data_IF_326172836726
#
_entry.id   IF_326172836726
#
_cell.length_a   1.000
_cell.length_b   1.000
_cell.length_c   1.000
_cell.angle_alpha   90.00
_cell.angle_beta   90.00
_cell.angle_gamma   90.00
#
_symmetry.space_group_name_H-M   'P 1'
#
loop_
_entity.id
_entity.type
_entity.pdbx_description
1 polymer ?
#
# COMPACT_ATOMS: atom_id res chain seq x y z
N UNK A 1 4.49 -3.26 -1.39
CA UNK A 1 5.80 -4.52 -1.21
C UNK A 1 5.33 -5.87 -0.75
N UNK A 2 4.76 -5.46 1.28
CA UNK A 2 4.39 -6.20 1.89
C UNK A 2 3.36 -7.42 0.77
N UNK A 3 2.05 -6.55 0.69
CA UNK A 3 1.06 -6.51 0.05
C UNK A 3 1.17 -7.75 -1.55
N UNK A 4 2.06 -7.87 -2.13
CA UNK A 4 2.93 -8.26 -3.58
C UNK A 4 3.01 -10.06 -2.75
N UNK A 5 3.93 -9.69 -1.79
CA UNK A 5 4.56 -10.77 -1.29
C UNK A 5 3.77 -12.07 -0.36
N UNK A 6 2.63 -11.32 0.03
CA UNK A 6 1.35 -11.64 0.61
C UNK A 6 0.34 -12.36 -0.07
N UNK A 7 0.02 -12.00 -1.09
CA UNK A 7 -0.60 -12.28 -2.38
C UNK A 7 0.51 -13.64 -3.11
N UNK A 8 1.62 -13.52 -2.76
CA UNK A 8 2.65 -14.75 -3.42
C UNK A 8 2.77 -15.57 -2.56
N UNK A 9 2.01 -15.78 -1.31
CA UNK A 9 1.69 -16.52 -0.63
C UNK A 9 3.15 -16.28 0.82
N UNK A 10 4.11 -15.11 0.86
CA UNK A 10 4.55 -15.33 2.08
C UNK A 10 4.29 -14.00 3.13
N UNK A 11 4.06 -14.45 3.87
CA UNK A 11 3.50 -13.58 5.21
C UNK A 11 4.97 -12.67 5.72
N UNK A 12 6.30 -13.07 5.81
CA UNK A 12 7.52 -12.73 6.45
C UNK A 12 8.17 -11.96 5.06
N UNK A 13 8.26 -10.81 5.45
CA UNK A 13 9.48 -10.56 3.96
C UNK A 13 10.65 -9.41 4.48
N UNK A 14 11.40 -9.47 3.73
CA UNK A 14 12.61 -8.59 3.74
C UNK A 14 12.11 -7.59 3.17
N UNK A 15 12.01 -6.44 3.73
CA UNK A 15 11.74 -4.57 3.21
C UNK A 15 13.27 -4.01 3.98
N UNK A 16 13.88 -3.28 2.83
CA UNK A 16 14.82 -2.31 3.13
C UNK A 16 15.87 -3.45 4.30
N UNK A 17 15.63 -4.90 4.88
CA UNK A 17 16.76 -4.86 5.74
C UNK A 17 16.25 -5.37 6.74
N UNK A 18 14.40 -4.44 7.04
CA UNK A 18 13.63 -4.57 8.02
C UNK A 18 12.94 -6.10 7.56
N UNK A 19 12.32 -6.53 8.97
CA UNK A 19 11.37 -8.17 8.52
C UNK A 19 10.21 -7.54 8.57
N UNK A 20 9.42 -7.28 7.73
CA UNK A 20 7.88 -6.93 7.93
C UNK A 20 6.85 -7.99 7.78
N UNK A 21 6.10 -8.07 8.33
CA UNK A 21 4.80 -8.63 8.92
C UNK A 21 3.67 -7.86 8.05
N UNK A 22 2.24 -8.71 8.54
CA UNK A 22 0.93 -8.14 8.29
C UNK A 22 0.78 -6.42 9.21
N UNK A 23 1.42 -6.66 10.52
CA UNK A 23 1.40 -5.41 11.42
C UNK A 23 2.17 -4.09 11.33
N UNK A 24 2.90 -4.34 10.42
CA UNK A 24 3.75 -2.91 9.56
C UNK A 24 2.80 -2.31 8.22
N UNK A 25 2.30 -3.47 7.36
CA UNK A 25 0.68 -3.21 6.64
C UNK A 25 0.24 -2.56 6.73
N UNK A 26 -0.82 -3.13 8.47
CA UNK A 26 -1.72 -2.70 8.57
C UNK A 26 -1.37 -1.40 8.94
N UNK A 27 -0.88 -1.23 9.90
CA UNK A 27 -0.17 0.68 10.29
C UNK A 27 0.25 1.42 9.65
N UNK A 28 0.85 0.96 8.65
CA UNK A 28 1.01 1.96 7.05
C UNK A 28 -0.34 2.36 6.51
N UNK A 29 -1.35 1.61 5.83
CA UNK A 29 -2.77 1.57 5.33
C UNK A 29 -3.49 2.49 6.46
N UNK A 30 -3.74 2.02 7.91
CA UNK A 30 -4.41 2.39 8.97
C UNK A 30 -4.46 4.58 8.97
N UNK A 31 -2.68 4.58 8.94
CA UNK A 31 -2.19 6.29 9.02
C UNK A 31 -2.66 6.85 7.59
N UNK A 32 -3.08 6.01 6.98
CA UNK A 32 -3.00 6.93 5.38
C UNK A 32 -4.81 7.27 5.28
N UNK A 33 -5.49 6.17 5.87
CA UNK A 33 -6.78 6.31 5.89
C UNK A 33 -7.14 7.44 7.03
N UNK A 34 -6.64 7.47 8.40
CA UNK A 34 -6.55 8.24 9.33
C UNK A 34 -6.57 9.65 8.98
N UNK A 35 -5.18 10.06 8.46
CA UNK A 35 -4.75 11.16 8.20
C UNK A 35 -5.70 11.95 7.28
N UNK A 36 -6.56 11.00 6.16
CA UNK A 36 -7.63 11.35 5.10
C UNK A 36 -8.85 11.74 5.83
N UNK A 37 -9.59 10.94 6.76
CA UNK A 37 -10.70 11.00 7.42
C UNK A 37 -10.65 12.15 9.02
N UNK A 38 -9.26 12.36 9.39
CA UNK A 38 -9.30 13.49 10.39
C UNK A 38 -8.53 14.55 9.39
N UNK A 39 -8.55 14.86 8.43
CA UNK A 39 -8.44 16.07 7.79
C UNK A 39 -7.14 16.77 8.12
N UNK A 40 -6.08 15.85 8.21
CA UNK A 40 -4.86 15.90 8.58
C UNK A 40 -3.79 16.68 7.61
N UNK A 41 -2.88 18.07 7.97
CA UNK A 41 -2.07 18.36 7.12
C UNK A 41 -0.87 18.41 7.43
N UNK A 42 -0.04 17.57 6.24
CA UNK A 42 1.37 17.80 6.50
C UNK A 42 2.16 19.18 6.42
N UNK A 43 3.71 19.02 6.56
CA UNK A 43 4.30 20.10 5.93
C UNK A 43 5.25 19.70 5.05
N UNK A 44 5.20 20.06 4.09
CA UNK A 44 5.93 19.49 2.51
C UNK A 44 6.44 20.49 2.22
N UNK A 45 7.86 21.08 1.32
CA UNK A 45 8.42 21.86 1.10
C UNK A 45 8.59 23.28 2.04
N UNK A 46 8.10 23.17 3.44
CA UNK A 46 8.14 24.58 3.94
C UNK A 46 6.32 24.98 3.91
N UNK A 47 5.81 24.24 2.83
CA UNK A 47 4.16 24.87 2.79
C UNK A 47 3.08 23.01 3.53
N UNK A 48 2.12 23.87 3.94
CA UNK A 48 1.08 22.97 4.39
C UNK A 48 0.44 22.21 3.53
N UNK A 49 0.58 20.48 3.35
CA UNK A 49 -0.71 20.05 2.36
C UNK A 49 -1.68 18.80 3.02
N UNK A 50 -3.02 19.22 2.65
CA UNK A 50 -4.48 18.64 3.37
C UNK A 50 -3.54 16.72 2.40
N UNK A 51 -3.59 16.12 3.52
CA UNK A 51 -3.90 14.90 3.02
C UNK A 51 -4.99 14.30 2.58
N UNK A 52 -5.47 14.41 1.41
CA UNK A 52 -6.49 13.85 0.49
C UNK A 52 -6.35 12.24 -0.42
N UNK A 53 -7.79 11.48 -0.21
CA UNK A 53 -7.62 10.50 -1.02
C UNK A 53 -6.74 10.30 -2.64
N UNK A 54 -6.88 11.49 -3.48
CA UNK A 54 -6.31 11.75 -4.41
C UNK A 54 -4.86 12.16 -4.46
N UNK A 55 -4.94 12.71 -3.31
CA UNK A 55 -2.88 12.93 -3.16
C UNK A 55 -2.11 11.81 -2.76
N UNK A 56 -3.03 10.91 -2.11
CA UNK A 56 -2.36 9.58 -1.89
C UNK A 56 -2.22 8.75 -2.60
N UNK A 57 -3.29 8.64 -3.47
CA UNK A 57 -3.33 7.67 -4.72
C UNK A 57 -2.52 8.14 -6.03
N UNK A 58 -2.14 9.69 -6.42
CA UNK A 58 -0.92 9.98 -6.65
C UNK A 58 0.35 9.53 -6.35
N UNK A 59 0.88 9.66 -5.61
CA UNK A 59 1.64 9.25 -4.71
C UNK A 59 2.25 7.54 -4.71
N UNK A 60 1.28 6.76 -4.82
CA UNK A 60 0.77 5.20 -5.08
C UNK A 60 1.11 5.37 -6.22
N UNK A 61 0.53 5.57 -7.64
CA UNK A 61 1.03 5.86 -8.91
C UNK A 61 2.53 6.06 -8.98
N UNK A 62 2.90 7.28 -8.44
CA UNK A 62 3.93 7.37 -9.10
C UNK A 62 5.29 6.58 -8.37
N UNK A 63 4.98 5.70 -7.23
CA UNK A 63 5.57 5.26 -6.12
C UNK A 63 5.70 3.51 -7.02
N UNK A 64 4.69 3.33 -7.86
CA UNK A 64 4.24 1.85 -8.28
C UNK A 64 4.75 2.22 -9.63
N UNK A 65 5.25 3.46 -10.16
CA UNK A 65 6.17 3.93 -11.73
C UNK A 65 7.47 3.51 -11.24
N UNK A 66 8.16 4.04 -10.03
CA UNK A 66 9.26 4.16 -9.75
C UNK A 66 9.98 2.88 -9.56
N UNK A 67 8.73 1.79 -8.99
CA UNK A 67 9.32 0.54 -8.50
C UNK A 67 9.52 -0.05 -9.53
N UNK A 68 8.25 -0.64 -10.78
CA UNK A 68 8.33 -0.77 -12.16
C UNK A 68 9.41 -0.93 -12.58
N UNK A 69 9.95 0.78 -12.96
CA UNK A 69 11.64 0.92 -13.25
C UNK A 69 12.86 0.43 -12.63
N UNK A 70 13.00 -0.08 -11.42
CA UNK A 70 13.83 -0.20 -10.50
C UNK A 70 14.15 -1.76 -10.57
N UNK A 71 12.54 -2.31 -10.38
CA UNK A 71 12.57 -3.38 -10.90
C UNK A 71 13.19 -4.30 -12.06
N UNK A 72 12.30 -3.49 -12.99
CA UNK A 72 12.46 -4.03 -14.50
C UNK A 72 11.40 -4.60 -14.83
N UNK A 73 11.00 -4.68 -16.06
CA UNK A 73 9.76 -5.47 -16.76
C UNK A 73 9.33 -6.98 -16.37
N UNK A 74 10.91 -7.50 -16.16
CA UNK A 74 10.33 -9.22 -16.30
C UNK A 74 10.67 -9.41 -14.83
N UNK A 75 10.85 -9.01 -13.87
CA UNK A 75 10.76 -8.89 -12.01
C UNK A 75 9.07 -8.38 -12.14
N UNK A 76 8.74 -7.44 -12.47
CA UNK A 76 7.54 -7.07 -12.36
C UNK A 76 6.09 -8.00 -12.83
N UNK A 77 6.41 -7.99 -13.96
CA UNK A 77 5.80 -8.71 -14.62
C UNK A 77 5.30 -9.81 -13.81
N UNK A 78 6.35 -10.96 -13.59
CA UNK A 78 6.49 -12.22 -12.30
C UNK A 78 5.75 -11.85 -11.52
N UNK A 79 5.75 -10.81 -10.78
CA UNK A 79 4.70 -10.45 -9.65
C UNK A 79 3.49 -10.27 -9.31
N UNK A 80 2.88 -9.76 -8.60
CA UNK A 80 1.73 -9.47 -8.35
C UNK A 80 1.15 -7.70 -8.25
N UNK A 81 1.91 -6.92 -8.78
CA UNK A 81 2.26 -5.77 -8.21
C UNK A 81 1.09 -4.54 -8.43
N UNK A 82 0.81 -4.58 -10.14
CA UNK A 82 -0.83 -4.02 -9.63
C UNK A 82 -2.07 -4.89 -8.72
N UNK A 83 -2.49 -5.90 -8.58
CA UNK A 83 -3.45 -6.37 -7.20
C UNK A 83 -3.21 -6.24 -6.16
N UNK A 84 -1.95 -6.12 -5.51
CA UNK A 84 -1.44 -5.12 -4.21
C UNK A 84 -1.77 -4.06 -4.48
N UNK A 85 -1.13 -2.98 -5.27
CA UNK A 85 -1.42 -1.93 -5.23
C UNK A 85 -3.30 -1.63 -5.47
N UNK A 86 -3.93 -2.50 -6.24
CA UNK A 86 -5.34 -2.20 -6.35
C UNK A 86 -5.78 -2.23 -4.52
N UNK A 87 -5.70 -3.65 -4.28
CA UNK A 87 -5.92 -3.73 -3.04
C UNK A 87 -5.21 -2.66 -1.89
N UNK A 88 -4.08 -2.20 -1.44
CA UNK A 88 -3.31 -1.13 -0.74
C UNK A 88 -4.79 0.20 -0.90
N UNK A 89 -5.31 0.31 -2.36
CA UNK A 89 -5.97 1.54 -2.31
C UNK A 89 -7.06 1.28 -1.82
N UNK A 90 -7.75 0.15 -2.23
CA UNK A 90 -8.73 -0.30 -1.21
C UNK A 90 -8.75 -0.29 0.41
N UNK A 91 -8.16 -0.64 0.78
CA UNK A 91 -8.30 -0.95 2.57
C UNK A 91 -7.39 0.62 2.62
N UNK A 92 -6.99 1.65 2.19
CA UNK A 92 -6.61 2.60 2.45
C UNK A 92 -7.27 4.02 2.15
N UNK A 93 -8.11 4.29 1.03
CA UNK A 93 -9.16 4.77 1.05
C UNK A 93 -10.30 4.91 0.89
N UNK A 94 -11.20 3.66 1.54
CA UNK A 94 -12.11 3.61 1.84
C UNK A 94 -12.85 4.42 2.35
N UNK A 95 -14.55 4.07 2.11
CA UNK A 95 -15.07 5.40 3.00
C UNK A 95 -15.21 4.76 4.64
N UNK A 96 -15.17 3.16 4.37
CA UNK A 96 -15.31 2.80 6.04
C UNK A 96 -14.06 2.32 6.20
N UNK A 97 -13.57 2.26 7.20
CA UNK A 97 -12.44 1.82 7.59
C UNK A 97 -12.48 -0.09 7.89
N UNK A 98 -11.84 -1.04 6.81
CA UNK A 98 -11.79 -2.33 7.16
C UNK A 98 -11.13 -2.45 8.50
N UNK A 99 -11.18 -3.91 9.13
CA UNK A 99 -10.75 -4.36 10.22
C UNK A 99 -8.98 -4.52 10.27
N UNK A 100 -9.39 -5.62 8.89
CA UNK A 100 -7.90 -6.17 8.63
C UNK A 100 -7.54 -5.77 7.19
N UNK A 101 -6.61 -5.85 6.76
CA UNK A 101 -6.56 -6.26 5.35
C UNK A 101 -6.52 -7.34 4.96
N UNK A 102 -6.05 -8.25 5.57
CA UNK A 102 -5.95 -9.94 5.50
C UNK A 102 -7.27 -10.30 4.81
N UNK A 103 -8.79 -9.68 5.44
CA UNK A 103 -9.82 -10.36 4.83
C UNK A 103 -10.02 -10.22 3.09
N UNK A 104 -10.27 -9.00 2.83
CA UNK A 104 -9.93 -8.44 0.83
C UNK A 104 -8.75 -9.44 0.81
N UNK A 105 -7.64 -9.37 1.32
CA UNK A 105 -6.19 -9.90 0.86
C UNK A 105 -6.55 -11.85 0.35
N UNK A 106 -7.26 -12.31 1.32
CA UNK A 106 -7.46 -13.68 1.63
C UNK A 106 -8.44 -14.00 0.33
N UNK A 107 -9.60 -13.20 -0.28
CA UNK A 107 -10.21 -13.54 -1.16
C UNK A 107 -9.46 -13.49 -2.57
N UNK A 108 -8.61 -12.63 -2.34
CA UNK A 108 -7.74 -12.97 -3.85
C UNK A 108 -6.16 -14.03 -3.92
N UNK A 109 -6.38 -14.91 -2.80
CA UNK A 109 -5.31 -16.37 -2.70
C UNK A 109 -6.33 -17.62 -3.27
N UNK A 110 -7.38 -17.02 -3.09
CA UNK A 110 -8.42 -18.44 -3.46
C UNK A 110 -8.77 -18.34 -5.25
N UNK A 111 -7.55 -18.77 -5.58
CA UNK A 111 -8.06 -19.22 -7.15
C UNK A 111 -8.23 -21.14 -7.09
#
# INVERSE_FOLDING_TARGET
>A
RYIEAWLRGSGAVAIFNLMEDAATAEISRSQLWQWIDAGVEVEHEGAPVLVTRDLVRRIADEDLAALRADLGEETYTAGRWDEAYTLLLEVALADTYADFLTVPAYARLRG
#
